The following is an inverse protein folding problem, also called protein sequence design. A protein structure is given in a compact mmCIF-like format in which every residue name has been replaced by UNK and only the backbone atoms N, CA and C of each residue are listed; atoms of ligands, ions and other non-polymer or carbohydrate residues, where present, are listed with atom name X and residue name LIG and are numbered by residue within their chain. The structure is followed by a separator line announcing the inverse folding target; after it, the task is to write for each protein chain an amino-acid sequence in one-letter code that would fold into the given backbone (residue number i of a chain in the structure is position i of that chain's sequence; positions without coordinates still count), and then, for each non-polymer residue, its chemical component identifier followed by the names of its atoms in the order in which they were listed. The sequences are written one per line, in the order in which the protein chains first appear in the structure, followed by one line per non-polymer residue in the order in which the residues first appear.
data_IF_354681566807
#
_entry.id   IF_354681566807
#
_cell.length_a   1.000
_cell.length_b   1.000
_cell.length_c   1.000
_cell.angle_alpha   90.00
_cell.angle_beta   90.00
_cell.angle_gamma   90.00
#
_symmetry.space_group_name_H-M   'P 1'
#
loop_
_entity.id
_entity.type
_entity.pdbx_description
1 polymer ?
#
# COMPACT_ATOMS: atom_id res chain seq x y z
N UNK A 1 -38.62 29.90 51.62
CA UNK A 1 -40.43 30.61 51.21
C UNK A 1 -40.65 31.07 50.78
N UNK A 2 -41.54 30.29 50.11
CA UNK A 2 -42.98 31.20 48.70
C UNK A 2 -43.02 31.11 47.18
N UNK A 3 -43.10 29.46 47.03
CA UNK A 3 -44.15 29.62 46.27
C UNK A 3 -44.67 31.11 45.41
N UNK A 4 -45.31 31.05 44.04
CA UNK A 4 -46.11 30.28 43.37
C UNK A 4 -46.13 30.74 41.98
N UNK A 5 -47.04 29.54 41.14
CA UNK A 5 -47.83 29.17 39.73
C UNK A 5 -47.36 30.30 38.69
N UNK A 6 -48.08 30.29 37.89
CA UNK A 6 -48.51 29.88 36.50
C UNK A 6 -48.92 29.61 35.09
N UNK A 7 -49.48 28.95 35.11
CA UNK A 7 -49.77 27.99 33.74
C UNK A 7 -50.85 28.58 33.36
N UNK A 8 -50.66 28.59 31.61
CA UNK A 8 -51.63 28.80 30.56
C UNK A 8 -50.85 28.81 29.29
N UNK A 9 -51.75 27.36 28.48
CA UNK A 9 -52.57 26.91 27.66
C UNK A 9 -52.81 27.66 26.52
N UNK A 10 -53.56 26.97 25.98
CA UNK A 10 -54.31 27.09 24.41
C UNK A 10 -53.61 28.01 23.08
N UNK A 11 -53.51 27.35 21.93
CA UNK A 11 -54.48 26.41 21.08
C UNK A 11 -53.80 26.11 19.95
N UNK A 12 -54.63 25.24 19.39
CA UNK A 12 -55.15 24.55 18.18
C UNK A 12 -54.70 25.54 16.46
N UNK A 13 -54.11 25.19 15.68
CA UNK A 13 -55.62 24.36 14.33
C UNK A 13 -54.15 24.06 13.79
N UNK A 14 -54.51 22.65 12.89
CA UNK A 14 -55.28 22.22 12.56
C UNK A 14 -55.54 23.31 11.19
N UNK A 15 -55.46 22.57 9.72
CA UNK A 15 -55.70 21.44 8.81
C UNK A 15 -54.72 21.79 7.38
N UNK A 16 -54.64 20.41 6.84
CA UNK A 16 -54.99 19.54 5.33
C UNK A 16 -53.83 20.39 4.28
N UNK A 17 -53.02 19.67 3.64
CA UNK A 17 -53.61 19.30 2.31
C UNK A 17 -52.76 18.36 1.67
N UNK A 18 -53.44 16.74 1.23
CA UNK A 18 -52.64 15.90 0.63
C UNK A 18 -52.29 15.99 -0.66
N UNK A 19 -51.03 15.53 -1.58
CA UNK A 19 -50.84 15.62 -3.07
C UNK A 19 -50.01 14.55 -3.15
N UNK A 20 -50.61 13.45 -3.95
CA UNK A 20 -49.68 12.04 -4.38
C UNK A 20 -50.27 12.13 -5.53
N UNK A 21 -49.12 11.91 -6.96
CA UNK A 21 -49.20 11.97 -7.86
C UNK A 21 -47.71 11.27 -8.33
N UNK A 22 -47.56 10.36 -8.81
CA UNK A 22 -47.39 9.25 -9.72
C UNK A 22 -45.79 9.09 -10.55
N UNK A 23 -45.43 8.68 -10.99
CA UNK A 23 -43.95 8.56 -11.60
C UNK A 23 -44.46 8.18 -13.09
N UNK A 24 -43.76 8.93 -14.29
CA UNK A 24 -43.82 8.28 -16.02
C UNK A 24 -43.02 7.46 -16.10
N UNK A 25 -43.24 6.27 -17.00
CA UNK A 25 -43.52 4.78 -17.62
C UNK A 25 -42.02 5.02 -18.60
N UNK A 26 -41.81 3.87 -19.46
CA UNK A 26 -40.85 3.48 -19.42
C UNK A 26 -41.31 3.24 -21.39
N UNK A 27 -40.85 3.43 -22.37
CA UNK A 27 -41.18 2.06 -23.57
C UNK A 27 -39.89 1.47 -24.23
N UNK A 28 -40.52 0.29 -24.46
CA UNK A 28 -39.79 -0.78 -24.98
C UNK A 28 -39.19 -0.52 -26.87
N UNK A 29 -37.99 -2.01 -26.32
CA UNK A 29 -38.05 -2.83 -27.84
C UNK A 29 -36.99 -2.08 -28.83
N UNK A 30 -36.05 -2.72 -29.34
CA UNK A 30 -36.04 -3.26 -30.65
C UNK A 30 -34.15 -3.75 -30.73
N UNK A 31 -34.44 -5.02 -30.68
CA UNK A 31 -33.75 -5.96 -31.86
C UNK A 31 -32.49 -5.99 -32.90
N UNK A 32 -32.00 -6.71 -32.86
CA UNK A 32 -31.01 -7.12 -33.92
C UNK A 32 -29.69 -6.87 -33.89
N UNK A 33 -28.27 -7.51 -34.24
CA UNK A 33 -28.47 -8.53 -35.14
C UNK A 33 -26.85 -9.37 -34.70
N UNK A 34 -26.93 -10.84 -34.76
CA UNK A 34 -25.23 -11.05 -34.93
C UNK A 34 -24.32 -10.65 -36.04
N UNK A 35 -23.67 -10.44 -35.92
CA UNK A 35 -22.45 -10.43 -36.95
C UNK A 35 -21.12 -11.53 -36.00
N UNK A 36 -21.10 -12.92 -37.07
CA UNK A 36 -19.62 -13.46 -37.02
C UNK A 36 -19.01 -13.29 -37.99
N UNK A 37 -17.61 -12.75 -37.87
CA UNK A 37 -16.72 -12.75 -38.51
C UNK A 37 -15.36 -13.56 -38.02
N UNK A 38 -14.93 -14.95 -37.88
CA UNK A 38 -13.69 -15.34 -38.15
C UNK A 38 -12.93 -14.51 -39.15
N UNK A 39 -11.90 -13.94 -38.87
CA UNK A 39 -10.47 -13.85 -39.98
C UNK A 39 -9.40 -14.85 -39.22
N UNK A 40 -9.29 -16.15 -40.44
CA UNK A 40 -8.08 -16.43 -40.19
C UNK A 40 -7.04 -15.69 -41.22
N UNK A 41 -5.67 -15.75 -41.14
CA UNK A 41 -4.31 -15.47 -41.51
C UNK A 41 -3.37 -15.43 -41.11
N UNK A 42 -2.46 -16.64 -40.94
CA UNK A 42 -1.53 -17.28 -41.97
C UNK A 42 -0.47 -16.25 -41.86
N UNK A 43 0.39 -16.69 -41.48
CA UNK A 43 2.08 -16.93 -41.76
C UNK A 43 3.04 -16.33 -42.04
N UNK A 44 4.16 -16.71 -42.22
CA UNK A 44 5.17 -16.11 -42.18
C UNK A 44 6.39 -15.52 -41.45
N UNK A 45 7.20 -16.29 -40.84
CA UNK A 45 8.41 -16.37 -41.26
C UNK A 45 9.46 -15.59 -40.60
N UNK A 46 10.55 -15.41 -39.95
CA UNK A 46 12.16 -14.99 -40.20
C UNK A 46 12.52 -13.90 -39.63
N UNK A 47 13.70 -14.42 -38.56
CA UNK A 47 15.00 -14.00 -38.51
C UNK A 47 15.88 -14.81 -37.05
N UNK A 48 16.69 -15.20 -36.85
CA UNK A 48 17.79 -15.71 -37.60
C UNK A 48 18.85 -15.15 -36.40
N UNK A 49 19.12 -15.42 -35.67
CA UNK A 49 21.14 -15.62 -34.68
C UNK A 49 21.24 -13.72 -34.32
N UNK A 50 21.66 -13.74 -33.07
CA UNK A 50 23.35 -14.82 -32.96
C UNK A 50 23.36 -14.66 -31.27
N UNK A 51 23.59 -16.17 -30.91
CA UNK A 51 24.47 -16.45 -29.63
C UNK A 51 25.65 -16.38 -29.44
N UNK A 52 26.22 -15.42 -28.54
CA UNK A 52 27.67 -15.46 -28.83
C UNK A 52 28.21 -16.20 -28.16
N UNK A 53 29.22 -17.10 -28.48
CA UNK A 53 30.13 -18.53 -27.60
C UNK A 53 31.14 -17.59 -27.55
N UNK A 54 31.90 -17.39 -26.75
CA UNK A 54 33.19 -16.76 -26.32
C UNK A 54 34.03 -17.89 -25.67
N UNK A 55 34.55 -18.71 -25.71
CA UNK A 55 35.49 -19.48 -25.31
C UNK A 55 36.84 -19.53 -25.36
N UNK A 56 37.76 -19.20 -24.56
CA UNK A 56 38.91 -19.29 -23.76
C UNK A 56 39.72 -19.74 -25.11
N UNK A 57 41.22 -19.12 -25.01
CA UNK A 57 42.70 -19.99 -24.99
C UNK A 57 43.42 -18.41 -25.16
N UNK A 58 44.08 -18.36 -23.74
CA UNK A 58 45.39 -18.88 -23.10
C UNK A 58 46.87 -18.56 -24.28
N UNK A 59 47.74 -17.84 -23.23
CA UNK A 59 49.55 -18.10 -23.53
C UNK A 59 49.85 -16.77 -24.42
N UNK A 60 50.48 -16.56 -23.93
CA UNK A 60 52.22 -16.17 -23.68
C UNK A 60 52.78 -14.95 -23.17
N UNK A 61 53.78 -15.93 -22.03
CA UNK A 61 54.67 -14.78 -21.15
C UNK A 61 55.70 -13.77 -22.23
N UNK A 62 56.41 -12.89 -21.85
CA UNK A 62 57.65 -12.37 -21.77
C UNK A 62 57.99 -11.19 -20.35
N UNK A 63 58.97 -11.42 -19.84
CA UNK A 63 59.47 -11.00 -18.73
C UNK A 63 60.06 -9.29 -19.86
N UNK A 64 60.85 -8.13 -18.54
CA UNK A 64 61.59 -8.32 -18.03
C UNK A 64 61.64 -6.72 -17.94
N UNK A 65 61.83 -5.64 -16.70
CA UNK A 65 63.25 -4.47 -15.91
C UNK A 65 61.87 -3.66 -16.29
N UNK A 66 62.74 -2.48 -14.97
CA UNK A 66 63.61 -2.60 -13.88
C UNK A 66 63.37 -1.63 -12.63
N UNK A 67 63.49 -2.32 -11.57
CA UNK A 67 63.36 -1.46 -10.17
C UNK A 67 64.39 -0.15 -10.06
N UNK A 68 63.21 0.68 -9.25
CA UNK A 68 64.06 1.98 -8.95
C UNK A 68 63.23 1.75 -7.38
N UNK A 69 64.00 1.93 -6.15
CA UNK A 69 63.48 1.99 -4.74
C UNK A 69 62.78 3.22 -4.37
N UNK A 70 61.62 3.37 -4.16
CA UNK A 70 61.57 4.76 -2.92
C UNK A 70 61.14 4.35 -1.87
N UNK A 71 61.67 4.43 -0.91
CA UNK A 71 61.29 3.92 0.43
C UNK A 71 60.34 5.40 0.79
N UNK A 72 59.20 4.87 1.14
CA UNK A 72 58.51 6.28 1.96
C UNK A 72 57.52 5.31 3.54
N UNK A 73 58.30 5.66 4.63
CA UNK A 73 58.31 5.36 5.44
C UNK A 73 56.75 5.84 5.78
N UNK A 74 55.73 5.23 6.01
CA UNK A 74 54.64 5.61 6.86
C UNK A 74 53.95 4.73 7.44
N UNK A 75 54.24 5.01 8.99
CA UNK A 75 53.16 5.16 10.25
C UNK A 75 52.25 4.25 10.37
N UNK A 76 52.55 3.54 11.14
CA UNK A 76 51.61 2.22 11.54
C UNK A 76 50.03 3.07 12.35
N UNK A 77 48.95 3.01 11.33
CA UNK A 77 48.12 3.15 12.37
C UNK A 77 47.07 1.94 12.63
N UNK A 78 46.73 1.51 14.05
CA UNK A 78 46.64 0.80 14.52
C UNK A 78 44.97 0.44 13.77
N UNK A 79 45.16 -1.04 13.31
CA UNK A 79 43.75 -1.70 13.30
C UNK A 79 42.69 -1.20 13.64
N UNK A 80 41.73 -0.71 13.85
CA UNK A 80 40.79 -0.29 14.62
C UNK A 80 39.87 -1.60 13.78
N UNK A 81 39.80 -2.66 14.39
CA UNK A 81 38.32 -4.00 14.76
C UNK A 81 37.57 -3.15 14.93
N UNK A 82 36.64 -2.21 13.97
CA UNK A 82 35.20 -2.13 14.05
C UNK A 82 34.47 -3.45 14.24
N UNK A 83 34.51 -3.47 15.47
CA UNK A 83 33.65 -4.83 15.98
C UNK A 83 32.32 -4.37 15.94
N UNK A 84 31.70 -4.18 15.07
CA UNK A 84 30.24 -3.67 14.99
C UNK A 84 29.40 -5.19 15.00
N UNK A 85 29.30 -5.06 16.68
CA UNK A 85 28.08 -6.02 17.09
C UNK A 85 27.09 -5.77 16.76
N UNK A 86 26.27 -6.05 16.05
CA UNK A 86 25.22 -5.42 15.36
C UNK A 86 24.42 -7.15 15.98
N UNK A 87 23.87 -6.44 17.19
CA UNK A 87 22.74 -7.99 17.61
C UNK A 87 21.47 -7.91 16.83
N UNK A 88 21.20 -8.09 15.55
CA UNK A 88 20.60 -8.79 14.93
C UNK A 88 19.63 -9.85 15.56
N UNK A 89 18.53 -9.44 16.09
CA UNK A 89 17.70 -10.43 16.62
C UNK A 89 17.29 -11.23 15.50
N UNK A 90 16.53 -12.45 15.40
CA UNK A 90 16.34 -13.80 14.94
C UNK A 90 15.11 -12.83 13.12
N UNK A 91 15.34 -11.99 13.06
CA UNK A 91 14.57 -11.43 12.19
C UNK A 91 14.64 -11.93 10.65
N UNK A 92 14.27 -13.05 10.64
CA UNK A 92 13.82 -14.22 10.06
C UNK A 92 12.95 -14.05 9.25
N UNK A 93 12.80 -12.76 8.15
CA UNK A 93 11.54 -12.61 7.36
C UNK A 93 12.16 -12.88 5.98
N UNK A 94 10.90 -13.73 5.64
CA UNK A 94 11.02 -14.54 4.24
C UNK A 94 10.88 -13.55 3.21
N UNK A 95 11.56 -13.68 1.81
CA UNK A 95 11.53 -12.18 0.79
C UNK A 95 10.46 -12.78 0.13
N UNK A 96 9.34 -12.36 -0.43
CA UNK A 96 8.55 -12.42 -1.67
C UNK A 96 9.33 -12.60 -2.85
N UNK A 97 8.91 -12.68 -4.25
CA UNK A 97 9.90 -12.68 -5.35
C UNK A 97 9.70 -11.35 -6.17
N UNK A 98 8.95 -10.27 -5.38
CA UNK A 98 9.80 -9.13 -6.04
C UNK A 98 10.05 -8.17 -5.13
N UNK A 99 11.16 -9.28 -3.80
CA UNK A 99 12.05 -8.47 -3.05
C UNK A 99 11.35 -7.56 -1.96
N UNK A 100 10.11 -7.98 -1.47
CA UNK A 100 9.69 -7.27 -0.59
C UNK A 100 9.48 -8.25 0.73
N UNK A 101 9.90 -7.45 2.12
CA UNK A 101 9.58 -8.64 3.16
C UNK A 101 8.41 -9.22 3.52
N UNK A 102 8.33 -10.29 3.32
CA UNK A 102 6.98 -11.23 3.80
C UNK A 102 6.84 -10.72 5.69
N UNK A 103 5.82 -10.55 5.87
CA UNK A 103 5.21 -10.64 6.99
C UNK A 103 4.09 -11.52 7.65
N UNK A 104 4.21 -11.92 8.82
CA UNK A 104 2.54 -12.71 9.35
C UNK A 104 1.49 -12.47 9.99
N UNK A 105 0.43 -13.36 10.80
CA UNK A 105 -0.04 -12.65 11.59
C UNK A 105 0.40 -12.00 13.07
N UNK A 106 1.33 -12.63 13.46
CA UNK A 106 1.81 -12.32 14.60
C UNK A 106 2.82 -11.25 15.19
N UNK A 107 3.31 -11.08 13.96
CA UNK A 107 4.76 -9.53 13.91
C UNK A 107 3.68 -8.62 13.11
N UNK A 108 2.81 -8.66 12.47
CA UNK A 108 1.48 -7.55 12.43
C UNK A 108 0.87 -7.56 13.52
N UNK A 109 0.74 -8.04 14.20
CA UNK A 109 -0.27 -7.90 15.68
C UNK A 109 0.90 -7.16 16.75
N UNK A 110 1.63 -7.72 17.02
CA UNK A 110 3.20 -7.19 17.29
C UNK A 110 3.09 -5.23 16.93
N UNK A 111 3.01 -5.65 15.49
CA UNK A 111 3.40 -3.93 14.89
C UNK A 111 2.60 -2.88 15.24
N UNK A 112 0.99 -3.42 15.26
CA UNK A 112 -0.26 -2.75 15.19
C UNK A 112 -0.34 -2.63 16.52
N UNK A 113 0.17 -3.09 17.76
CA UNK A 113 0.20 -2.37 19.34
C UNK A 113 1.67 -1.79 19.36
N UNK A 114 2.23 -1.60 18.92
CA UNK A 114 3.80 -1.04 18.66
C UNK A 114 4.19 -0.44 17.55
N UNK A 115 4.08 0.34 16.95
CA UNK A 115 4.18 0.32 15.55
C UNK A 115 5.93 0.76 15.06
N UNK A 116 6.65 1.51 16.25
CA UNK A 116 7.88 1.46 16.06
C UNK A 116 8.10 2.26 15.03
N UNK A 117 8.99 2.52 14.18
CA UNK A 117 9.48 3.16 12.63
C UNK A 117 8.86 2.31 11.49
N UNK A 118 7.76 1.80 11.71
CA UNK A 118 7.38 1.00 10.71
C UNK A 118 5.89 1.47 10.49
N UNK A 119 5.20 1.98 9.56
CA UNK A 119 3.92 2.32 8.79
C UNK A 119 3.06 1.39 7.92
N UNK A 120 1.83 0.78 8.36
CA UNK A 120 1.36 0.19 7.85
C UNK A 120 0.36 0.79 6.87
N UNK A 121 0.39 0.38 5.95
CA UNK A 121 -0.79 0.91 4.87
C UNK A 121 -1.69 -0.29 4.32
N UNK A 122 -2.77 0.23 4.44
CA UNK A 122 -3.88 -0.35 3.57
C UNK A 122 -4.49 0.09 2.24
N UNK A 123 -4.45 -1.04 1.21
CA UNK A 123 -4.23 -0.86 -0.09
C UNK A 123 -5.89 -1.16 -0.43
N UNK A 124 -7.00 -0.80 0.79
CA UNK A 124 -8.34 -1.10 0.13
C UNK A 124 -8.93 0.10 -0.53
N UNK A 125 -10.43 0.16 -0.75
CA UNK A 125 -10.92 1.44 -1.03
C UNK A 125 -11.56 1.97 -0.05
N UNK A 126 -11.84 3.04 0.06
CA UNK A 126 -12.26 3.56 1.33
C UNK A 126 -13.44 3.16 2.17
N UNK A 127 -14.62 2.42 1.21
CA UNK A 127 -15.87 1.80 0.99
C UNK A 127 -15.68 0.26 1.84
N UNK A 128 -14.23 -0.19 1.84
CA UNK A 128 -14.34 -1.42 2.28
C UNK A 128 -14.15 -1.14 3.89
N UNK A 129 -13.06 0.01 3.96
CA UNK A 129 -12.62 -0.06 5.31
C UNK A 129 -14.27 0.90 6.18
N UNK A 130 -15.15 1.46 5.33
CA UNK A 130 -16.30 1.74 6.32
C UNK A 130 -16.86 0.38 7.32
N UNK A 131 -16.71 -0.44 6.25
CA UNK A 131 -18.13 -1.60 6.50
C UNK A 131 -16.97 -2.84 7.59
N UNK A 132 -15.73 -2.78 6.89
CA UNK A 132 -15.06 -3.97 7.72
C UNK A 132 -14.09 -3.41 8.82
N UNK A 133 -13.85 -1.84 9.13
CA UNK A 133 -12.88 -1.21 9.82
C UNK A 133 -11.32 -1.48 9.29
N UNK A 134 -10.52 -1.75 9.96
CA UNK A 134 -9.28 -1.19 9.21
C UNK A 134 -8.22 -2.02 10.51
N UNK A 135 -7.13 -2.43 10.62
CA UNK A 135 -5.83 -2.67 11.58
C UNK A 135 -5.33 -1.18 12.10
N UNK A 136 -5.42 -1.66 13.10
CA UNK A 136 -5.02 -0.42 14.09
C UNK A 136 -3.75 0.30 13.47
N UNK A 137 -3.51 1.55 13.68
CA UNK A 137 -2.17 2.23 13.37
C UNK A 137 -2.29 2.52 12.09
N UNK A 138 -3.30 1.56 10.84
CA UNK A 138 -3.10 1.36 9.30
C UNK A 138 -3.26 3.13 8.69
N UNK A 139 -2.61 3.12 8.12
CA UNK A 139 -3.10 4.84 6.86
C UNK A 139 -3.72 3.84 5.80
N UNK A 140 -4.96 4.50 5.13
CA UNK A 140 -5.56 4.24 3.72
C UNK A 140 -4.32 4.82 2.64
N UNK A 141 -4.05 4.19 1.76
CA UNK A 141 -3.73 4.58 0.04
C UNK A 141 -4.26 3.32 -1.05
N UNK A 142 -5.63 3.82 -1.29
CA UNK A 142 -6.17 3.25 -1.99
C UNK A 142 -5.62 2.89 -3.37
N UNK A 143 -5.41 1.76 -3.76
CA UNK A 143 -4.64 0.82 -5.15
C UNK A 143 -5.13 1.10 -6.26
N UNK A 144 -6.38 0.54 -6.49
CA UNK A 144 -7.45 0.33 -7.65
C UNK A 144 -8.11 2.08 -8.19
N UNK A 145 -8.11 3.32 -7.30
CA UNK A 145 -8.46 4.57 -7.32
C UNK A 145 -7.33 5.19 -8.04
N UNK A 146 -6.38 4.95 -7.09
CA UNK A 146 -5.06 5.96 -6.98
C UNK A 146 -3.48 5.60 -6.95
N UNK A 147 -3.35 4.30 -8.27
CA UNK A 147 -1.66 3.48 -8.14
C UNK A 147 -0.86 4.58 -8.34
N UNK A 148 -1.15 5.65 -9.00
CA UNK A 148 -0.11 6.80 -8.86
C UNK A 148 0.39 7.43 -7.29
N UNK A 149 0.07 7.21 -6.86
CA UNK A 149 0.11 8.29 -5.18
C UNK A 149 1.33 7.84 -4.66
N UNK A 150 2.12 6.88 -5.00
CA UNK A 150 3.69 6.70 -4.73
C UNK A 150 4.72 7.87 -5.49
N UNK A 151 3.91 8.35 -6.95
CA UNK A 151 4.90 8.82 -7.82
C UNK A 151 4.79 10.28 -7.77
N UNK A 152 3.11 10.96 -7.37
CA UNK A 152 2.95 12.00 -7.19
C UNK A 152 4.16 13.12 -5.82
N UNK A 153 3.93 13.93 -5.78
CA UNK A 153 4.88 15.15 -5.13
C UNK A 153 4.48 14.87 -3.34
N UNK A 154 5.33 15.66 -2.41
CA UNK A 154 4.82 14.82 -0.68
C UNK A 154 3.77 15.74 -0.54
N UNK A 155 3.84 17.24 -1.28
CA UNK A 155 2.52 18.55 -1.10
C UNK A 155 1.41 17.75 -2.02
N UNK A 156 1.00 17.41 -2.87
CA UNK A 156 0.11 16.61 -3.81
C UNK A 156 -0.51 15.43 -3.07
N UNK A 157 0.70 14.46 -2.02
CA UNK A 157 -0.14 13.70 -1.30
C UNK A 157 -0.74 14.16 -0.28
N UNK A 158 -0.16 14.71 0.60
CA UNK A 158 -0.67 15.88 1.80
C UNK A 158 -2.27 16.18 1.13
N UNK A 159 -2.18 17.37 0.22
CA UNK A 159 -3.83 17.79 -0.41
C UNK A 159 -4.22 16.21 -0.17
N UNK A 160 -4.36 15.60 -1.11
CA UNK A 160 -4.69 14.10 -1.52
C UNK A 160 -5.60 13.73 -0.20
N UNK A 161 -4.60 13.42 0.72
CA UNK A 161 -4.99 12.22 1.49
C UNK A 161 -4.99 12.35 3.05
N UNK A 162 -4.84 14.04 3.40
CA UNK A 162 -4.78 14.99 4.64
C UNK A 162 -3.86 14.47 5.13
N UNK A 163 -2.55 13.96 5.27
CA UNK A 163 -1.93 13.47 6.34
C UNK A 163 -0.33 13.44 5.44
N UNK A 164 0.84 13.99 6.01
CA UNK A 164 2.12 13.56 5.59
C UNK A 164 2.45 12.14 4.88
N UNK A 165 3.39 12.17 3.68
CA UNK A 165 3.80 11.74 3.02
C UNK A 165 4.73 10.87 4.00
N UNK A 166 4.35 9.12 4.14
CA UNK A 166 5.63 8.36 4.61
C UNK A 166 6.70 8.41 3.77
N UNK A 167 7.99 8.85 4.75
CA UNK A 167 9.53 8.96 4.26
C UNK A 167 9.92 7.65 3.37
N UNK A 168 10.73 8.60 2.67
CA UNK A 168 11.16 7.00 1.74
C UNK A 168 12.12 5.67 2.36
N UNK A 169 12.83 6.66 4.12
CA UNK A 169 13.20 5.64 4.56
C UNK A 169 12.85 4.86 5.51
N UNK A 170 11.56 5.33 5.88
CA UNK A 170 10.31 4.23 6.98
C UNK A 170 10.22 3.35 5.64
N UNK A 171 9.85 2.22 6.87
CA UNK A 171 9.68 0.46 6.14
C UNK A 171 7.99 0.50 6.71
N UNK A 172 7.33 0.19 5.50
CA UNK A 172 6.36 0.32 4.98
C UNK A 172 5.71 -0.95 4.81
N UNK A 173 4.96 -1.43 5.11
CA UNK A 173 4.27 -2.97 5.27
C UNK A 173 2.96 -2.83 4.78
N UNK A 174 2.51 -3.43 3.49
CA UNK A 174 1.89 -3.04 2.75
C UNK A 174 0.22 -4.42 3.17
N UNK A 175 -1.22 -4.10 3.33
CA UNK A 175 -1.93 -5.03 2.92
C UNK A 175 -3.27 -4.63 2.56
N UNK A 176 -3.83 -5.52 2.19
CA UNK A 176 -5.33 -5.21 1.54
C UNK A 176 -6.41 -5.75 1.82
N UNK A 177 -7.31 -6.64 0.94
CA UNK A 177 -8.10 -7.39 1.35
C UNK A 177 -8.01 -9.57 1.43
N UNK A 178 -6.95 -9.49 0.53
CA UNK A 178 -6.66 -10.90 0.13
C UNK A 178 -5.14 -11.10 -0.27
N UNK A 179 -4.38 -10.13 -0.27
CA UNK A 179 -2.74 -10.08 -0.73
C UNK A 179 -2.53 -9.27 -2.05
N UNK A 180 -3.73 -9.53 -2.70
CA UNK A 180 -2.98 -9.20 -4.54
C UNK A 180 -2.95 -7.93 -4.72
N UNK A 181 -3.66 -7.00 -4.01
CA UNK A 181 -3.52 -5.55 -4.31
C UNK A 181 -2.13 -4.76 -3.57
N UNK A 182 -1.94 -5.78 -2.14
CA UNK A 182 -1.01 -5.45 -1.70
C UNK A 182 0.47 -5.78 -1.94
N UNK A 183 0.47 -6.80 -2.98
CA UNK A 183 1.74 -7.35 -3.52
C UNK A 183 2.06 -5.84 -4.82
N UNK A 184 0.96 -5.57 -5.50
CA UNK A 184 0.99 -4.66 -6.71
C UNK A 184 1.52 -3.25 -5.62
N UNK A 185 1.08 -2.90 -4.93
CA UNK A 185 1.43 -1.04 -4.21
C UNK A 185 2.97 -1.53 -3.51
N UNK A 186 3.31 -2.94 -3.00
CA UNK A 186 4.74 -2.84 -3.03
C UNK A 186 5.79 -3.06 -3.96
N UNK A 187 5.46 -3.26 -5.08
CA UNK A 187 6.10 -3.47 -6.25
C UNK A 187 6.29 -1.55 -6.47
N UNK A 188 5.31 -0.85 -6.59
CA UNK A 188 5.22 0.28 -7.00
C UNK A 188 5.32 1.50 -5.89
N UNK A 189 5.69 1.33 -4.40
CA UNK A 189 6.33 1.59 -3.72
C UNK A 189 8.00 1.49 -3.68
N UNK A 190 8.81 0.30 -4.53
CA UNK A 190 10.13 0.21 -4.46
C UNK A 190 10.31 0.62 -5.86
N UNK A 191 9.38 0.63 -6.81
CA UNK A 191 9.83 1.55 -8.29
C UNK A 191 10.04 3.01 -7.94
N UNK A 192 8.82 3.32 -6.82
CA UNK A 192 8.91 4.53 -6.47
C UNK A 192 10.21 5.46 -5.86
N UNK A 193 11.12 4.33 -5.47
CA UNK A 193 12.27 4.51 -4.70
C UNK A 193 12.01 4.08 -2.94
N UNK A 194 11.33 3.35 -2.35
CA UNK A 194 11.43 3.01 -1.44
C UNK A 194 12.11 1.96 -0.88
N UNK A 195 13.02 2.18 -0.23
CA UNK A 195 14.10 0.98 0.05
C UNK A 195 13.52 -0.14 1.54
N UNK A 196 12.53 0.06 2.05
CA UNK A 196 12.17 -1.22 3.36
C UNK A 196 10.61 -1.44 2.85
N UNK A 197 10.54 -2.35 1.66
CA UNK A 197 8.68 -2.82 1.67
C UNK A 197 8.99 -4.08 2.35
N UNK A 198 7.64 -4.34 2.91
CA UNK A 198 6.79 -5.07 3.17
C UNK A 198 5.35 -5.53 2.70
N UNK A 199 5.27 -6.54 2.65
CA UNK A 199 3.70 -7.34 2.45
C UNK A 199 3.51 -7.82 3.39
N UNK A 200 1.77 -8.33 3.83
CA UNK A 200 1.51 -9.39 4.12
C UNK A 200 0.37 -9.52 3.80
N UNK A 201 0.82 -11.20 3.17
CA UNK A 201 0.17 -11.88 1.82
C UNK A 201 -1.02 -12.37 2.45
N UNK A 202 -1.25 -12.76 4.14
CA UNK A 202 -2.68 -12.89 4.50
C UNK A 202 -3.66 -11.92 5.01
N UNK A 203 -3.35 -10.67 4.73
CA UNK A 203 -4.18 -9.08 4.30
C UNK A 203 -5.34 -9.72 5.75
N UNK A 204 -6.07 -8.44 5.68
CA UNK A 204 -7.65 -8.29 5.79
C UNK A 204 -8.42 -9.57 6.34
N UNK A 205 -8.59 -10.70 5.29
CA UNK A 205 -8.54 -11.72 5.80
C UNK A 205 -8.11 -13.02 6.69
N UNK A 206 -7.09 -12.92 7.02
CA UNK A 206 -5.97 -13.75 7.22
C UNK A 206 -5.98 -13.18 8.50
N UNK A 207 -6.48 -11.37 9.09
CA UNK A 207 -6.25 -10.76 10.20
C UNK A 207 -7.60 -11.24 10.77
N UNK A 208 -8.76 -10.92 10.24
CA UNK A 208 -10.13 -11.10 10.53
C UNK A 208 -10.50 -12.41 11.02
N UNK A 209 -10.01 -13.39 10.46
CA UNK A 209 -9.71 -14.95 10.47
C UNK A 209 -9.43 -15.37 12.47
N UNK A 210 -8.21 -14.79 12.33
CA UNK A 210 -7.44 -14.50 13.12
C UNK A 210 -7.71 -14.04 14.60
N UNK A 211 -9.03 -12.96 14.32
CA UNK A 211 -9.29 -12.20 15.75
C UNK A 211 -8.69 -11.24 15.82
N UNK A 212 -7.75 -10.64 14.82
CA UNK A 212 -7.04 -9.41 15.49
C UNK A 212 -8.05 -8.30 15.53
N UNK A 213 -7.41 -7.32 16.16
CA UNK A 213 -8.03 -5.87 16.53
C UNK A 213 -8.42 -5.37 15.23
N UNK A 214 -9.83 -5.01 15.47
CA UNK A 214 -9.73 -3.84 14.14
C UNK A 214 -10.10 -2.50 14.74
N UNK A 215 -9.64 -1.54 14.23
CA UNK A 215 -10.08 0.23 14.71
C UNK A 215 -11.18 0.20 13.36
N UNK A 216 -12.30 0.42 14.09
CA UNK A 216 -13.37 1.08 13.24
C UNK A 216 -13.90 2.63 13.19
N UNK A 217 -13.73 3.29 12.01
CA UNK A 217 -13.90 4.79 12.14
C UNK A 217 -15.25 4.69 13.28
N UNK A 218 -15.47 5.85 13.95
CA UNK A 218 -16.01 5.76 15.18
C UNK A 218 -17.58 6.30 14.32
N UNK A 219 -18.82 5.47 14.77
CA UNK A 219 -20.13 6.61 14.67
C UNK A 219 -19.98 7.44 15.15
N UNK A 220 -19.85 8.65 13.97
CA UNK A 220 -20.31 10.36 14.31
C UNK A 220 -21.91 9.97 15.51
N UNK A 221 -21.44 10.52 16.21
CA UNK A 221 -22.73 11.40 17.56
C UNK A 221 -22.60 12.52 16.21
N UNK A 222 -24.11 12.26 16.11
CA UNK A 222 -25.38 13.52 15.16
C UNK A 222 -24.62 14.82 15.10
N UNK A 223 -24.05 14.40 14.03
CA UNK A 223 -23.82 15.92 13.98
C UNK A 223 -22.05 16.33 13.47
N UNK A 224 -21.42 15.56 13.23
CA UNK A 224 -19.74 15.40 13.28
C UNK A 224 -19.71 14.33 12.23
N UNK A 225 -18.86 15.52 10.82
CA UNK A 225 -18.58 15.07 9.96
C UNK A 225 -17.25 14.20 9.91
N UNK A 226 -17.68 13.16 9.15
CA UNK A 226 -16.87 11.42 9.34
C UNK A 226 -15.62 11.92 9.09
N UNK A 227 -13.90 11.30 9.65
CA UNK A 227 -12.79 11.94 9.81
C UNK A 227 -12.13 11.61 8.20
N UNK A 228 -12.62 10.54 7.77
CA UNK A 228 -12.45 9.90 6.31
C UNK A 228 -13.32 10.25 5.41
N UNK A 229 -13.95 11.62 4.77
CA UNK A 229 -14.22 11.73 4.06
C UNK A 229 -14.50 13.29 4.20
N UNK A 230 -13.39 14.16 3.28
CA UNK A 230 -13.30 15.22 3.07
C UNK A 230 -12.44 15.76 1.98
#
# INVERSE_FOLDING_TARGET
MASTTRACANALRASTRLGAATPPSVPTAATRRCFVVAATSTSRLGRSLTRDTANTTAASNVRLGTATAATTTRKTAAAVRFFSSVRVGNDYHKIAGNGSKLWNFEQMSELAKNPGNVVIVDAREPEELVETGRIPTAINIPVATTPESFFITDDEFEDRYGYPRPGKDTELVFYCKAGVRSRALATLAMEAGWTKVGEYPGSFLDWAKKGGEVERGGEVERGGKSPWQE
#
